data_IF_949752504118
#
_entry.id   IF_949752504118
#
_cell.length_a   1.000
_cell.length_b   1.000
_cell.length_c   1.000
_cell.angle_alpha   90.00
_cell.angle_beta   90.00
_cell.angle_gamma   90.00
#
_symmetry.space_group_name_H-M   'P 1'
#
loop_
_entity.id
_entity.type
_entity.pdbx_description
1 polymer ?
#
# COMPACT_ATOMS: atom_id res chain seq x y z
N UNK A 1 1.23 -6.48 5.05
CA UNK A 1 1.70 -7.49 6.03
C UNK A 1 0.74 -9.10 6.86
N UNK A 2 -0.61 -8.57 6.88
CA UNK A 2 -1.39 -9.45 7.30
C UNK A 2 -1.42 -10.90 6.33
N UNK A 3 -1.80 -10.36 5.23
CA UNK A 3 -2.20 -11.28 3.87
C UNK A 3 -0.77 -12.21 3.89
N UNK A 4 0.30 -11.70 3.52
CA UNK A 4 1.82 -12.37 3.40
C UNK A 4 2.01 -13.33 4.53
N UNK A 5 2.10 -12.65 5.61
CA UNK A 5 2.13 -13.99 7.11
C UNK A 5 1.15 -15.06 7.31
N UNK A 6 0.48 -15.17 6.60
CA UNK A 6 -0.28 -16.36 6.93
C UNK A 6 -0.29 -17.25 5.83
N UNK A 7 0.48 -17.09 4.54
CA UNK A 7 0.67 -17.33 3.36
C UNK A 7 1.95 -18.20 2.76
N UNK A 8 2.62 -17.10 3.11
CA UNK A 8 4.56 -17.23 2.93
C UNK A 8 5.21 -15.96 4.07
N UNK A 9 5.37 -16.25 4.56
CA UNK A 9 6.25 -15.56 5.69
C UNK A 9 7.38 -14.81 5.39
N UNK A 10 8.09 -15.86 4.08
CA UNK A 10 9.29 -15.31 3.57
C UNK A 10 9.39 -14.01 3.00
N UNK A 11 8.26 -13.74 1.87
CA UNK A 11 8.19 -12.71 1.67
C UNK A 11 7.91 -11.18 2.07
N UNK A 12 8.03 -11.09 3.69
CA UNK A 12 8.24 -10.57 4.74
C UNK A 12 9.91 -9.39 4.81
N UNK A 13 11.05 -10.86 3.95
CA UNK A 13 11.94 -10.28 4.29
C UNK A 13 12.26 -9.33 3.34
N UNK A 14 11.18 -8.72 2.21
CA UNK A 14 11.70 -7.75 1.42
C UNK A 14 10.46 -6.85 0.70
N UNK A 15 11.40 -5.54 1.27
CA UNK A 15 10.22 -4.43 0.94
C UNK A 15 11.32 -3.76 -0.41
N UNK A 16 9.90 -3.75 -1.29
CA UNK A 16 10.49 -2.98 -2.77
C UNK A 16 9.79 -1.75 -3.43
N UNK A 17 10.56 -0.93 -3.44
CA UNK A 17 10.15 0.50 -3.64
C UNK A 17 10.28 1.16 -5.23
N UNK A 18 9.36 1.12 -6.27
CA UNK A 18 9.78 1.22 -7.56
C UNK A 18 8.70 2.10 -7.86
N UNK A 19 9.06 3.02 -8.32
CA UNK A 19 8.46 4.67 -8.52
C UNK A 19 8.67 5.43 -9.62
N UNK A 20 7.55 5.32 -11.16
CA UNK A 20 8.04 5.43 -12.26
C UNK A 20 8.75 6.83 -12.41
N UNK A 21 9.87 6.72 -12.81
CA UNK A 21 10.29 8.10 -12.74
C UNK A 21 10.26 9.34 -13.65
N UNK A 22 9.66 10.88 -13.59
CA UNK A 22 8.81 11.54 -14.33
C UNK A 22 10.17 11.95 -15.25
N UNK A 23 11.22 12.43 -15.22
CA UNK A 23 12.41 12.75 -15.96
C UNK A 23 13.03 11.83 -16.38
N UNK A 24 14.31 12.34 -17.56
CA UNK A 24 15.78 11.81 -17.20
C UNK A 24 16.38 11.73 -16.63
N UNK A 25 16.12 13.04 -15.43
CA UNK A 25 16.76 13.53 -13.96
C UNK A 25 15.70 13.69 -13.19
N UNK A 26 16.04 13.09 -12.02
CA UNK A 26 15.32 12.68 -10.37
C UNK A 26 15.36 14.53 -10.24
N UNK A 27 13.61 14.41 -10.90
CA UNK A 27 13.24 15.85 -9.99
C UNK A 27 13.34 16.43 -8.76
N UNK A 28 13.52 17.42 -8.59
CA UNK A 28 12.95 18.28 -6.78
C UNK A 28 12.02 17.63 -5.86
N UNK A 29 10.80 16.89 -6.63
CA UNK A 29 9.92 16.44 -6.00
C UNK A 29 10.52 15.11 -5.73
N UNK A 30 10.86 14.26 -6.31
CA UNK A 30 11.57 12.63 -6.34
C UNK A 30 12.59 12.76 -4.89
N UNK A 31 13.38 13.57 -5.13
CA UNK A 31 14.52 14.11 -3.82
C UNK A 31 13.49 14.58 -2.75
N UNK A 32 12.75 15.32 -2.61
CA UNK A 32 12.14 15.58 -1.38
C UNK A 32 11.27 14.54 -1.00
N UNK A 33 10.40 13.90 -2.03
CA UNK A 33 9.91 12.88 -1.47
C UNK A 33 10.80 11.69 -0.75
N UNK A 34 12.02 10.88 -1.40
CA UNK A 34 12.88 9.99 -0.47
C UNK A 34 13.42 10.90 0.85
N UNK A 35 13.50 12.93 0.78
CA UNK A 35 13.84 12.10 2.22
C UNK A 35 12.68 12.63 3.09
N UNK A 36 11.57 12.70 2.79
CA UNK A 36 10.39 13.48 3.74
C UNK A 36 9.64 12.08 4.05
N UNK A 37 9.04 11.83 3.22
CA UNK A 37 7.92 10.59 3.31
C UNK A 37 8.46 9.22 4.42
N UNK A 38 9.60 9.03 4.35
CA UNK A 38 10.18 8.20 5.41
C UNK A 38 9.62 8.40 6.87
N UNK A 39 10.25 10.10 6.99
CA UNK A 39 9.98 10.16 8.43
C UNK A 39 8.35 10.73 8.73
N UNK A 40 7.76 11.11 7.95
CA UNK A 40 6.30 11.11 7.91
C UNK A 40 5.48 9.98 8.34
N UNK A 41 5.74 8.86 7.42
CA UNK A 41 5.27 7.48 7.69
C UNK A 41 5.48 7.32 9.01
N UNK A 42 6.63 6.95 9.61
CA UNK A 42 7.07 6.68 10.87
C UNK A 42 5.86 7.47 12.25
N UNK A 43 6.37 8.73 11.65
CA UNK A 43 5.63 9.72 12.77
C UNK A 43 4.00 8.83 12.68
N UNK A 44 3.44 8.99 11.37
CA UNK A 44 2.08 8.37 11.78
C UNK A 44 1.76 7.07 12.02
N UNK A 45 2.75 5.94 11.90
CA UNK A 45 2.70 4.65 12.70
C UNK A 45 3.10 4.93 14.18
N UNK A 46 3.65 5.79 14.53
CA UNK A 46 3.70 5.82 16.22
C UNK A 46 2.44 5.97 16.78
N UNK A 47 1.54 6.82 16.08
CA UNK A 47 -0.14 7.43 16.50
C UNK A 47 -0.77 6.13 15.95
N UNK A 48 -0.53 5.28 15.03
CA UNK A 48 -1.75 4.24 14.46
C UNK A 48 -0.66 3.24 14.09
N UNK A 49 -0.74 2.18 15.30
CA UNK A 49 0.64 1.13 14.83
C UNK A 49 0.40 -0.38 13.80
N UNK A 50 1.39 -0.36 13.22
CA UNK A 50 0.79 -1.72 12.50
C UNK A 50 0.15 -2.92 13.12
N UNK A 51 -1.32 -3.58 12.65
CA UNK A 51 -1.63 -4.70 13.29
C UNK A 51 -1.19 -5.87 12.69
N UNK A 52 -0.83 -6.80 14.30
CA UNK A 52 -0.20 -7.88 13.71
C UNK A 52 -0.64 -9.62 14.47
N UNK A 53 -0.84 -10.29 13.51
CA UNK A 53 -1.39 -11.77 13.70
C UNK A 53 -0.78 -12.35 15.23
N UNK A 54 -1.17 -12.63 16.51
CA UNK A 54 -0.73 -13.36 17.60
C UNK A 54 -0.68 -14.75 17.13
N UNK A 55 0.94 -15.23 17.06
CA UNK A 55 0.94 -16.67 16.91
C UNK A 55 1.59 -16.52 15.45
N UNK A 56 1.62 -15.82 14.55
CA UNK A 56 2.10 -15.99 13.01
C UNK A 56 3.63 -15.76 13.17
N UNK A 57 3.95 -16.07 12.15
CA UNK A 57 5.71 -15.98 11.47
C UNK A 57 6.26 -14.81 11.08
N UNK A 58 6.60 -14.04 11.71
CA UNK A 58 7.29 -12.90 11.65
C UNK A 58 9.27 -12.67 11.05
N UNK A 59 9.39 -14.06 11.74
CA UNK A 59 10.89 -14.25 11.92
C UNK A 59 11.56 -13.19 10.95
N UNK A 60 11.08 -13.40 9.41
CA UNK A 60 11.61 -12.94 8.42
C UNK A 60 11.55 -11.62 7.79
N UNK A 61 10.46 -10.55 8.88
CA UNK A 61 10.13 -9.94 9.33
C UNK A 61 11.29 -8.64 10.44
N UNK A 62 11.81 -9.19 10.88
CA UNK A 62 12.53 -8.71 12.02
C UNK A 62 13.81 -7.41 11.91
N UNK A 63 14.34 -7.88 10.80
CA UNK A 63 15.41 -7.18 10.07
C UNK A 63 14.58 -5.12 9.69
N UNK A 64 13.16 -5.34 10.11
CA UNK A 64 12.68 -4.31 9.60
C UNK A 64 12.02 -3.38 11.04
N UNK A 65 12.59 -4.28 12.59
CA UNK A 65 12.10 -4.11 13.53
C UNK A 65 13.22 -2.89 13.96
N UNK A 66 12.83 -1.71 14.79
CA UNK A 66 13.64 -1.20 15.80
C UNK A 66 14.41 -2.32 16.81
N UNK A 67 15.96 -1.94 16.94
CA UNK A 67 16.57 -2.67 18.13
C UNK A 67 16.50 -1.98 19.12
N UNK A 68 16.87 -2.21 20.15
CA UNK A 68 16.84 -0.98 21.49
C UNK A 68 17.73 -0.05 21.11
N UNK A 69 19.24 -0.26 20.63
CA UNK A 69 19.71 0.79 20.49
C UNK A 69 19.60 1.95 19.35
N UNK A 70 18.78 1.31 18.12
CA UNK A 70 18.56 2.03 17.11
C UNK A 70 17.55 2.66 17.39
N UNK A 71 16.40 2.94 18.51
CA UNK A 71 15.57 3.43 18.74
C UNK A 71 15.65 4.83 19.15
N UNK A 72 14.97 5.31 18.33
CA UNK A 72 14.93 7.18 18.29
C UNK A 72 14.61 7.47 19.61
N UNK A 73 15.76 7.51 20.21
CA UNK A 73 15.40 8.49 21.91
C UNK A 73 14.98 9.76 21.99
N UNK A 74 14.92 10.42 21.48
CA UNK A 74 14.03 11.90 20.97
C UNK A 74 12.58 12.10 21.17
N UNK A 75 12.61 10.73 20.73
CA UNK A 75 10.87 10.49 20.33
C UNK A 75 10.61 9.67 21.99
N UNK A 76 11.19 9.09 22.28
CA UNK A 76 10.66 8.19 24.04
C UNK A 76 10.84 10.10 24.72
N UNK A 77 11.68 10.86 24.69
CA UNK A 77 11.73 12.30 25.49
C UNK A 77 10.48 13.04 24.92
N UNK A 78 10.15 12.98 23.90
CA UNK A 78 8.86 13.85 23.45
C UNK A 78 7.50 13.45 24.03
N UNK A 79 7.40 11.88 23.84
CA UNK A 79 6.25 10.95 23.90
C UNK A 79 5.90 10.88 25.68
N UNK A 80 6.79 10.92 26.14
CA UNK A 80 6.67 10.22 27.86
C UNK A 80 6.68 9.33 27.84
N UNK A 81 6.33 8.58 26.58
CA UNK A 81 5.92 6.74 27.14
C UNK A 81 7.05 5.95 26.03
N UNK A 82 7.49 4.87 25.95
CA UNK A 82 7.70 4.20 24.76
C UNK A 82 6.83 4.36 23.73
N UNK A 83 6.63 4.69 22.15
CA UNK A 83 5.81 4.60 21.29
C UNK A 83 5.88 2.82 21.00
N UNK A 84 4.34 2.72 20.86
CA UNK A 84 4.31 0.97 20.87
C UNK A 84 4.48 0.59 19.35
N UNK A 85 4.44 1.08 18.15
CA UNK A 85 5.26 0.87 16.52
C UNK A 85 6.85 0.04 17.05
N UNK A 86 6.91 -1.18 17.14
CA UNK A 86 8.28 -1.43 17.21
C UNK A 86 8.90 -1.23 15.55
N UNK A 87 8.01 -0.91 14.27
CA UNK A 87 8.40 -0.96 12.70
C UNK A 87 9.61 0.28 12.98
N UNK A 88 10.55 -0.10 11.72
CA UNK A 88 11.24 0.86 11.55
C UNK A 88 10.98 0.94 10.22
N UNK A 89 10.02 1.75 10.05
CA UNK A 89 9.46 2.33 8.58
C UNK A 89 9.88 3.16 7.59
N UNK A 90 11.56 4.09 8.10
CA UNK A 90 12.39 4.64 7.32
C UNK A 90 12.83 3.16 7.03
N UNK A 91 13.72 2.03 7.46
CA UNK A 91 14.22 0.92 7.15
C UNK A 91 13.35 0.40 5.27
N UNK A 92 12.14 0.32 5.70
CA UNK A 92 11.00 -0.35 4.85
C UNK A 92 11.54 0.55 3.74
N UNK A 93 11.19 1.75 3.72
CA UNK A 93 11.16 2.59 2.48
C UNK A 93 12.33 2.93 1.76
N UNK A 94 13.76 3.31 2.73
CA UNK A 94 14.83 3.56 2.14
C UNK A 94 16.00 2.69 1.69
N UNK A 95 15.70 0.93 2.52
CA UNK A 95 16.51 0.25 2.00
C UNK A 95 16.89 -0.06 0.40
N UNK A 96 15.55 -0.26 -0.40
CA UNK A 96 15.24 -0.36 -1.63
C UNK A 96 14.58 0.52 -2.36
N UNK A 97 13.83 1.68 -2.14
CA UNK A 97 13.80 2.40 -3.06
C UNK A 97 14.27 3.14 -4.11
N UNK A 98 13.97 2.93 -5.01
CA UNK A 98 14.54 3.66 -6.85
C UNK A 98 13.35 4.06 -7.75
N UNK A 99 13.72 5.06 -8.13
CA UNK A 99 13.25 5.51 -9.18
C UNK A 99 13.57 5.51 -10.85
N UNK A 100 13.20 4.06 -11.47
CA UNK A 100 13.77 3.64 -12.70
C UNK A 100 12.65 4.03 -14.05
N UNK A 101 13.20 4.05 -15.17
CA UNK A 101 12.50 4.21 -16.48
C UNK A 101 12.14 3.08 -16.41
N UNK A 102 10.64 3.34 -16.87
CA UNK A 102 9.56 2.03 -17.27
C UNK A 102 9.84 1.53 -17.87
N UNK A 103 10.32 1.69 -19.31
CA UNK A 103 10.85 1.17 -20.33
C UNK A 103 11.87 -0.23 -20.00
N UNK A 104 12.35 0.15 -18.95
CA UNK A 104 13.75 -1.26 -18.61
C UNK A 104 13.80 -1.81 -17.61
N UNK A 105 11.83 -1.31 -16.43
CA UNK A 105 11.86 -2.24 -15.45
C UNK A 105 10.38 -2.66 -15.29
N UNK A 106 10.07 -3.98 -16.09
CA UNK A 106 9.16 -4.67 -15.96
C UNK A 106 7.74 -4.49 -15.05
N UNK A 107 8.37 -4.65 -13.50
CA UNK A 107 7.33 -4.43 -12.73
C UNK A 107 6.58 -3.25 -12.44
N UNK A 108 7.46 -1.94 -13.39
CA UNK A 108 6.87 -0.58 -13.06
C UNK A 108 5.73 -0.72 -14.36
N UNK A 109 6.10 -1.42 -15.76
CA UNK A 109 5.46 -1.62 -16.78
C UNK A 109 3.71 -2.42 -16.04
N UNK A 110 3.71 -3.25 -15.34
CA UNK A 110 2.58 -4.44 -14.90
C UNK A 110 1.90 -3.17 -13.70
N UNK A 111 2.66 -2.31 -13.40
CA UNK A 111 1.88 -1.54 -12.23
C UNK A 111 1.05 -0.60 -12.81
N UNK A 112 1.81 0.08 -13.71
CA UNK A 112 0.81 1.28 -14.79
C UNK A 112 -0.19 0.29 -15.65
N UNK A 113 0.20 -0.83 -15.91
CA UNK A 113 -0.59 -1.35 -16.96
C UNK A 113 -2.36 -1.88 -15.56
N UNK A 114 -1.86 -2.17 -14.50
CA UNK A 114 -3.12 -2.26 -13.58
C UNK A 114 -3.59 -0.81 -13.29
N UNK A 115 -3.21 0.28 -12.84
CA UNK A 115 -3.48 1.79 -12.94
C UNK A 115 -4.53 1.99 -13.97
N UNK A 116 -3.53 1.76 -14.90
CA UNK A 116 -5.01 2.22 -16.13
C UNK A 116 -5.75 1.10 -16.83
N UNK A 117 -5.77 -0.01 -16.20
CA UNK A 117 -6.58 -1.10 -16.08
C UNK A 117 -8.11 -0.64 -15.14
N UNK A 118 -7.84 0.21 -13.79
CA UNK A 118 -8.64 0.49 -13.06
C UNK A 118 -9.73 1.73 -13.69
N UNK A 119 -8.29 2.41 -13.95
CA UNK A 119 -9.00 3.84 -14.78
C UNK A 119 -9.91 3.15 -15.58
N UNK A 120 -9.26 2.60 -16.85
CA UNK A 120 -11.09 2.22 -17.90
C UNK A 120 -11.98 1.25 -17.03
N UNK A 121 -11.86 0.72 -16.24
CA UNK A 121 -12.83 0.06 -15.84
C UNK A 121 -13.86 1.22 -14.80
N UNK A 122 -13.19 2.08 -14.13
CA UNK A 122 -13.93 3.04 -13.61
C UNK A 122 -15.22 3.87 -14.47
N UNK A 123 -14.45 4.11 -15.45
CA UNK A 123 -15.15 4.75 -16.61
C UNK A 123 -15.83 3.92 -17.86
N UNK A 124 -15.84 2.92 -17.83
CA UNK A 124 -16.86 2.20 -18.56
C UNK A 124 -15.87 1.45 -19.92
N UNK A 125 -14.75 1.90 -20.22
CA UNK A 125 -13.97 1.66 -21.24
C UNK A 125 -13.59 0.42 -21.59
N UNK A 126 -14.48 -0.41 -21.47
CA UNK A 126 -13.75 -1.97 -21.75
C UNK A 126 -14.93 -2.90 -22.73
N UNK A 127 -15.16 -3.06 -23.59
CA UNK A 127 -16.31 -4.04 -24.01
C UNK A 127 -17.01 -4.40 -23.13
N UNK A 128 -16.40 -5.26 -22.11
CA UNK A 128 -17.24 -6.36 -20.71
C UNK A 128 -16.56 -5.51 -20.04
N UNK A 129 -16.74 -4.46 -19.34
CA UNK A 129 -16.46 -3.88 -18.26
C UNK A 129 -16.28 -4.83 -17.30
N UNK A 130 -17.70 -5.51 -16.75
CA UNK A 130 -17.81 -6.66 -15.78
C UNK A 130 -16.75 -7.81 -15.57
N UNK A 131 -16.58 -8.41 -16.64
CA UNK A 131 -15.23 -9.18 -16.80
C UNK A 131 -13.74 -8.48 -16.27
N UNK A 132 -14.16 -7.39 -16.93
CA UNK A 132 -12.53 -6.90 -16.57
C UNK A 132 -12.27 -6.60 -14.83
N UNK A 133 -13.26 -6.01 -14.93
CA UNK A 133 -13.33 -5.80 -12.88
C UNK A 133 -13.36 -6.61 -12.31
N UNK A 134 -14.03 -7.66 -12.59
CA UNK A 134 -14.05 -9.18 -12.16
C UNK A 134 -12.61 -9.84 -12.09
N UNK A 135 -11.59 -9.81 -13.35
CA UNK A 135 -10.14 -10.08 -13.55
C UNK A 135 -9.19 -8.92 -13.21
N UNK A 136 -9.69 -7.68 -12.55
CA UNK A 136 -8.82 -6.78 -11.71
C UNK A 136 -8.69 -7.10 -9.78
N UNK A 137 -10.49 -7.21 -9.49
CA UNK A 137 -10.39 -7.45 -8.46
C UNK A 137 -9.88 -8.97 -8.00
N UNK A 138 -9.53 -9.38 -8.40
CA UNK A 138 -8.65 -11.19 -8.18
C UNK A 138 -6.96 -10.95 -7.50
N UNK A 139 -7.04 -9.65 -8.22
CA UNK A 139 -5.71 -9.07 -7.89
C UNK A 139 -5.18 -8.46 -6.10
N UNK A 140 -6.81 -7.90 -6.38
CA UNK A 140 -6.90 -7.23 -5.03
C UNK A 140 -6.78 -7.83 -3.63
N UNK A 141 -6.41 -7.28 -2.30
CA UNK A 141 -6.89 -8.05 -0.96
C UNK A 141 -7.64 -6.71 -0.54
N UNK A 142 -8.82 -7.13 -0.13
CA UNK A 142 -9.68 -6.92 1.12
C UNK A 142 -8.96 -5.97 2.34
N UNK A 143 -9.75 -4.97 3.09
CA UNK A 143 -9.14 -4.46 4.56
C UNK A 143 -9.78 -5.66 5.56
N UNK A 144 -9.12 -5.66 6.65
CA UNK A 144 -9.44 -6.48 7.65
C UNK A 144 -11.41 -5.79 8.47
N UNK A 145 -11.39 -4.52 8.28
CA UNK A 145 -12.90 -4.06 8.56
C UNK A 145 -13.48 -4.64 6.70
N UNK A 146 -14.96 -4.71 6.35
CA UNK A 146 -15.14 -4.84 5.00
C UNK A 146 -15.57 -3.24 4.40
N UNK A 147 -14.47 -3.05 4.28
CA UNK A 147 -14.39 -1.90 2.75
C UNK A 147 -13.39 -2.16 2.08
N UNK A 148 -14.67 -1.65 0.61
CA UNK A 148 -14.21 -1.74 -0.78
C UNK A 148 -12.38 -1.97 -0.86
N UNK A 149 -11.43 -2.23 -1.62
CA UNK A 149 -10.32 -2.35 -2.09
C UNK A 149 -9.81 -0.85 -2.32
N UNK A 150 -10.77 -0.02 -3.23
CA UNK A 150 -10.65 1.15 -3.64
C UNK A 150 -11.63 1.76 -3.11
N UNK A 151 -10.99 2.80 -2.49
CA UNK A 151 -12.13 3.76 -1.59
C UNK A 151 -11.77 5.35 -2.49
N UNK A 152 -12.82 5.78 -2.88
CA UNK A 152 -13.16 7.05 -3.66
C UNK A 152 -13.20 8.32 -2.52
N UNK A 153 -12.51 9.40 -2.76
CA UNK A 153 -12.45 10.46 -1.66
C UNK A 153 -13.31 11.50 -2.87
N UNK A 154 -14.05 12.18 -1.78
CA UNK A 154 -15.03 13.12 -2.97
C UNK A 154 -14.85 14.41 -2.14
N UNK A 155 -14.31 15.51 -2.82
CA UNK A 155 -13.82 16.79 -2.14
C UNK A 155 -14.81 17.83 -2.16
N UNK A 156 -15.92 17.89 -2.19
CA UNK A 156 -17.20 18.81 -2.47
C UNK A 156 -17.88 18.16 -1.49
N UNK A 157 -18.83 19.44 -1.14
CA UNK A 157 -19.46 19.07 0.23
C UNK A 157 -20.90 19.34 -0.49
N UNK A 158 -20.95 19.88 -1.89
CA UNK A 158 -22.20 20.40 -2.51
C UNK A 158 -22.92 19.65 -3.13
N UNK A 159 -22.13 18.68 -3.74
CA UNK A 159 -22.28 17.54 -4.83
C UNK A 159 -23.00 16.29 -3.68
N UNK A 160 -24.20 15.90 -4.32
CA UNK A 160 -24.31 14.02 -3.74
C UNK A 160 -23.67 13.13 -4.58
N UNK A 161 -23.06 12.26 -3.81
CA UNK A 161 -22.52 11.37 -4.32
C UNK A 161 -24.04 9.88 -5.14
N UNK A 162 -23.68 9.98 -6.36
CA UNK A 162 -25.28 9.30 -6.92
C UNK A 162 -24.40 7.76 -7.01
N UNK A 163 -25.53 7.24 -6.05
CA UNK A 163 -24.81 5.42 -5.69
C UNK A 163 -24.48 4.50 -6.67
N UNK A 164 -25.00 4.75 -7.63
CA UNK A 164 -25.08 3.72 -8.91
C UNK A 164 -24.64 4.43 -10.11
N UNK A 165 -23.05 4.92 -10.19
CA UNK A 165 -22.52 5.11 -10.99
C UNK A 165 -21.57 3.97 -11.62
N UNK A 166 -21.10 3.94 -12.91
CA UNK A 166 -20.55 3.20 -13.84
C UNK A 166 -19.42 2.68 -12.92
N UNK A 167 -18.61 3.58 -12.12
CA UNK A 167 -17.68 3.87 -10.96
C UNK A 167 -18.38 2.70 -9.67
N UNK A 168 -19.13 2.80 -9.39
CA UNK A 168 -19.60 2.75 -8.15
C UNK A 168 -19.66 0.70 -8.97
N UNK A 169 -20.24 0.70 -9.99
CA UNK A 169 -20.53 -0.67 -10.36
C UNK A 169 -19.59 -1.96 -10.81
N UNK A 170 -18.17 -1.02 -11.20
CA UNK A 170 -16.92 -1.61 -11.31
C UNK A 170 -16.10 -2.20 -10.20
N UNK A 171 -16.37 -0.89 -8.72
CA UNK A 171 -15.59 -1.36 -7.66
C UNK A 171 -16.55 -2.61 -6.75
N UNK A 172 -17.73 -2.58 -7.16
CA UNK A 172 -18.70 -3.61 -6.11
C UNK A 172 -17.65 -4.82 -7.23
N UNK A 173 -17.90 -4.91 -8.39
CA UNK A 173 -17.76 -6.61 -9.06
C UNK A 173 -16.21 -6.51 -8.75
N UNK A 174 -15.38 -5.88 -8.85
CA UNK A 174 -13.79 -6.23 -7.95
C UNK A 174 -13.99 -6.49 -6.56
N UNK A 175 -14.76 -6.03 -5.69
CA UNK A 175 -14.68 -6.16 -4.70
C UNK A 175 -15.19 -7.68 -4.27
N UNK A 176 -16.34 -8.10 -4.82
CA UNK A 176 -16.86 -9.02 -5.21
C UNK A 176 -15.46 -10.30 -4.92
N UNK A 177 -15.25 -10.23 -6.21
CA UNK A 177 -13.36 -10.91 -6.63
C UNK A 177 -12.55 -10.77 -6.02
N UNK A 178 -12.19 -9.85 -4.88
CA UNK A 178 -11.41 -9.93 -4.24
C UNK A 178 -11.08 -10.95 -3.19
N UNK A 179 -9.66 -10.90 -2.78
CA UNK A 179 -8.72 -12.06 -1.74
C UNK A 179 -9.23 -11.56 -0.42
N UNK A 180 -9.62 -12.21 0.74
CA UNK A 180 -9.44 -11.44 1.80
C UNK A 180 -8.37 -11.92 2.88
N UNK A 181 -8.09 -10.26 3.14
CA UNK A 181 -6.64 -10.22 3.59
C UNK A 181 -6.20 -11.40 4.54
N UNK A 182 -7.48 -11.75 5.55
CA UNK A 182 -7.55 -12.99 6.74
C UNK A 182 -7.78 -14.23 5.88
N UNK A 183 -6.72 -15.35 6.49
CA UNK A 183 -7.30 -16.85 5.93
C UNK A 183 -8.54 -17.82 6.38
N UNK A 184 -9.83 -17.11 5.68
CA UNK A 184 -10.58 -18.19 6.02
C UNK A 184 -10.71 -19.53 6.63
N UNK A 185 -11.20 -19.74 7.98
CA UNK A 185 -10.40 -20.96 8.36
C UNK A 185 -11.51 -21.87 7.82
#
# INVERSE_FOLDING_TARGET
MLYHVQRDPVTLRRFVWRIDQKNTEKSTFETAFEKVAPGLLQSESFKEPAMFLTGADYSHFRPFEFTEEQYPQHLQDELGHKPQSTVNIGKILRDDMRFPDSKTEPLVQIADLLAAGIRRCLRGEFSNNKKAAALVGKLMVENVTPKPPISLIHLSELEKVTPDSTASRAILEMEKNSQSILRSV
#
